data_IF_345542765630
#
_entry.id   IF_345542765630
#
_cell.length_a   1.000
_cell.length_b   1.000
_cell.length_c   1.000
_cell.angle_alpha   90.00
_cell.angle_beta   90.00
_cell.angle_gamma   90.00
#
_symmetry.space_group_name_H-M   'P 1'
#
loop_
_entity.id
_entity.type
_entity.pdbx_description
1 polymer ?
#
# COMPACT_ATOMS: atom_id res chain seq x y z
N UNK A 1 -45.47 10.10 -32.47
CA UNK A 1 -44.89 10.75 -30.92
C UNK A 1 -43.01 10.27 -31.04
N UNK A 2 -42.13 11.37 -31.86
CA UNK A 2 -41.06 11.02 -31.73
C UNK A 2 -40.55 11.42 -30.41
N UNK A 3 -39.88 10.55 -29.68
CA UNK A 3 -38.98 10.06 -28.42
C UNK A 3 -38.08 11.19 -29.02
N UNK A 4 -37.20 11.89 -28.19
CA UNK A 4 -35.86 12.23 -28.94
C UNK A 4 -34.90 12.35 -28.67
N UNK A 5 -34.21 11.58 -29.68
CA UNK A 5 -32.93 10.98 -29.83
C UNK A 5 -31.72 10.96 -28.74
N UNK A 6 -31.75 12.90 -28.86
CA UNK A 6 -30.93 13.75 -27.79
C UNK A 6 -30.97 13.19 -26.40
N UNK A 7 -31.92 12.17 -25.22
CA UNK A 7 -32.23 12.53 -24.15
C UNK A 7 -31.00 10.83 -24.36
N UNK A 8 -30.83 9.86 -24.93
CA UNK A 8 -31.26 8.37 -24.35
C UNK A 8 -29.17 8.23 -24.64
N UNK A 9 -28.62 9.49 -25.49
CA UNK A 9 -27.08 9.65 -25.82
C UNK A 9 -26.81 10.18 -24.48
N UNK A 10 -27.58 10.95 -23.86
CA UNK A 10 -26.48 11.91 -22.39
C UNK A 10 -26.97 11.08 -21.40
N UNK A 11 -27.57 10.10 -21.42
CA UNK A 11 -27.25 8.83 -19.99
C UNK A 11 -26.27 8.09 -20.45
N UNK A 12 -26.18 7.71 -21.53
CA UNK A 12 -25.27 6.54 -21.76
C UNK A 12 -23.57 7.15 -22.22
N UNK A 13 -23.85 8.67 -21.98
CA UNK A 13 -21.94 9.29 -21.51
C UNK A 13 -22.11 9.36 -20.14
N UNK A 14 -22.95 9.62 -19.77
CA UNK A 14 -22.72 9.81 -17.54
C UNK A 14 -22.65 8.42 -16.98
N UNK A 15 -23.34 7.81 -17.85
CA UNK A 15 -23.12 6.03 -17.14
C UNK A 15 -21.64 5.66 -17.47
N UNK A 16 -21.13 5.72 -18.88
CA UNK A 16 -19.68 5.71 -19.13
C UNK A 16 -19.03 6.61 -18.38
N UNK A 17 -18.63 7.48 -17.94
CA UNK A 17 -17.92 8.10 -17.05
C UNK A 17 -17.96 7.68 -15.55
N UNK A 18 -19.18 7.64 -15.37
CA UNK A 18 -19.33 6.94 -13.71
C UNK A 18 -18.56 5.59 -13.67
N UNK A 19 -18.38 4.46 -14.68
CA UNK A 19 -18.33 3.75 -14.37
C UNK A 19 -16.52 3.71 -14.56
N UNK A 20 -15.75 4.40 -15.42
CA UNK A 20 -14.88 4.81 -15.53
C UNK A 20 -13.86 5.41 -14.41
N UNK A 21 -14.93 6.62 -13.33
CA UNK A 21 -13.96 7.02 -12.49
C UNK A 21 -13.97 5.91 -11.14
N UNK A 22 -14.75 4.95 -11.30
CA UNK A 22 -14.93 3.78 -10.34
C UNK A 22 -13.40 3.14 -10.09
N UNK A 23 -12.94 2.98 -11.46
CA UNK A 23 -11.65 2.08 -11.43
C UNK A 23 -10.72 2.82 -11.80
N UNK A 24 -10.25 4.02 -11.35
CA UNK A 24 -9.36 4.61 -11.60
C UNK A 24 -8.75 4.45 -10.26
N UNK A 25 -7.35 3.42 -9.79
CA UNK A 25 -6.74 3.36 -8.84
C UNK A 25 -5.62 4.69 -8.85
N UNK A 26 -5.53 5.83 -7.56
CA UNK A 26 -4.90 6.60 -7.09
C UNK A 26 -3.48 5.54 -6.43
N UNK A 27 -2.25 5.88 -6.74
CA UNK A 27 -0.98 5.34 -6.39
C UNK A 27 -0.45 6.23 -5.10
N UNK A 28 -0.34 5.89 -4.33
CA UNK A 28 0.54 7.01 -3.15
C UNK A 28 1.65 6.14 -3.11
N UNK A 29 2.11 7.12 -3.08
CA UNK A 29 3.86 6.91 -2.93
C UNK A 29 4.25 7.55 -1.76
N UNK A 30 5.14 7.35 -0.79
CA UNK A 30 5.80 7.67 0.04
C UNK A 30 4.91 7.36 1.45
N UNK A 31 4.29 6.15 0.99
CA UNK A 31 3.26 5.60 2.21
C UNK A 31 4.29 5.39 3.33
N UNK A 32 5.33 5.72 3.34
CA UNK A 32 5.69 5.44 4.93
C UNK A 32 6.91 6.81 4.60
N UNK A 33 6.32 7.68 6.39
CA UNK A 33 7.56 8.14 6.81
C UNK A 33 8.35 8.25 7.37
N UNK A 34 9.57 8.64 7.11
CA UNK A 34 11.43 9.36 7.47
C UNK A 34 11.41 9.90 8.74
N UNK A 35 11.95 9.95 9.92
CA UNK A 35 12.65 11.02 10.54
C UNK A 35 13.07 11.75 10.04
N UNK A 36 13.37 13.33 10.10
CA UNK A 36 14.39 14.13 9.25
C UNK A 36 15.60 14.35 10.04
N UNK A 37 15.90 14.36 10.79
CA UNK A 37 17.20 13.91 12.12
C UNK A 37 18.04 12.55 11.80
N UNK A 38 17.53 11.73 10.82
CA UNK A 38 17.88 10.23 10.80
C UNK A 38 19.19 10.32 9.98
N UNK A 39 20.25 9.31 10.33
CA UNK A 39 21.56 9.28 9.39
C UNK A 39 22.11 8.07 9.60
N UNK A 40 23.32 7.70 8.35
CA UNK A 40 24.08 6.79 8.01
C UNK A 40 22.60 5.28 7.72
N UNK A 41 23.38 4.04 8.32
CA UNK A 41 21.93 3.36 7.94
C UNK A 41 20.38 3.23 7.54
N UNK A 42 20.41 3.93 9.30
CA UNK A 42 18.69 4.40 9.47
C UNK A 42 18.28 4.60 8.16
N UNK A 43 19.06 6.38 7.73
CA UNK A 43 18.35 7.08 6.51
C UNK A 43 18.55 6.14 5.68
N UNK A 44 19.28 5.51 5.11
CA UNK A 44 19.27 4.67 3.49
C UNK A 44 18.39 3.89 3.57
N UNK A 45 18.11 2.92 4.61
CA UNK A 45 17.03 1.95 4.69
C UNK A 45 16.32 2.59 4.58
N UNK A 46 15.55 3.99 5.29
CA UNK A 46 14.24 4.49 5.63
C UNK A 46 13.83 5.07 4.37
N UNK A 47 14.63 5.88 3.33
CA UNK A 47 14.71 6.06 2.27
C UNK A 47 14.70 4.85 0.59
N UNK A 48 14.83 3.67 1.42
CA UNK A 48 14.55 2.71 0.43
C UNK A 48 13.30 2.60 0.76
N UNK A 49 12.51 2.39 1.78
CA UNK A 49 11.59 1.85 1.98
C UNK A 49 10.37 2.86 1.27
N UNK A 50 10.48 4.01 1.05
CA UNK A 50 9.79 5.03 0.98
C UNK A 50 9.76 5.05 -0.68
N UNK A 51 10.38 4.52 -1.48
CA UNK A 51 9.91 3.98 -2.74
C UNK A 51 8.93 2.76 -2.89
N UNK A 52 8.21 2.10 -1.60
CA UNK A 52 7.28 1.00 -1.60
C UNK A 52 6.07 2.25 -2.25
N UNK A 53 5.37 1.82 -2.64
CA UNK A 53 3.51 2.23 -3.10
C UNK A 53 2.74 1.53 -2.84
N UNK A 54 1.25 1.98 -2.52
CA UNK A 54 0.13 1.46 -2.88
C UNK A 54 -0.94 1.72 -3.69
N UNK A 55 -1.55 1.26 -4.23
CA UNK A 55 -3.01 1.69 -4.79
C UNK A 55 -3.99 1.84 -4.18
N UNK A 56 -5.50 3.05 -4.41
CA UNK A 56 -6.35 3.04 -3.90
C UNK A 56 -7.07 3.24 -4.64
N UNK A 57 -8.84 2.59 -4.74
CA UNK A 57 -9.89 3.40 -5.39
C UNK A 57 -10.29 4.60 -4.47
N UNK A 58 -10.13 4.98 -3.16
CA UNK A 58 -10.21 6.30 -2.68
C UNK A 58 -9.99 6.36 -1.22
N UNK A 59 -9.97 7.66 -0.80
CA UNK A 59 -9.12 8.54 0.17
C UNK A 59 -9.19 7.14 1.52
N UNK A 60 -10.38 6.96 1.67
CA UNK A 60 -10.73 6.11 3.03
C UNK A 60 -10.06 4.63 3.53
N UNK A 61 -10.48 3.80 2.07
CA UNK A 61 -9.21 2.95 2.19
C UNK A 61 -7.75 3.44 1.91
N UNK A 62 -7.60 3.81 1.22
CA UNK A 62 -6.40 4.24 1.02
C UNK A 62 -5.16 4.88 2.06
N UNK A 63 -5.78 5.84 3.29
CA UNK A 63 -5.63 5.36 4.58
C UNK A 63 -4.97 4.57 4.89
N UNK A 64 -6.12 3.58 5.39
CA UNK A 64 -5.35 2.27 5.89
C UNK A 64 -4.48 1.44 5.49
N UNK A 65 -4.67 1.34 4.07
CA UNK A 65 -3.25 0.71 3.34
C UNK A 65 -1.87 1.35 3.51
N UNK A 66 -2.22 3.22 3.73
CA UNK A 66 -0.72 3.60 3.91
C UNK A 66 -0.40 3.63 5.34
N UNK A 67 -1.36 3.52 6.35
CA UNK A 67 -0.81 3.04 7.71
C UNK A 67 -0.36 1.86 7.83
N UNK A 68 -0.84 0.62 6.84
CA UNK A 68 -0.24 -0.76 6.88
C UNK A 68 1.16 -1.05 6.45
N UNK A 69 1.04 0.07 5.54
CA UNK A 69 2.46 0.11 4.76
C UNK A 69 4.09 0.86 6.09
N UNK A 70 3.09 1.86 6.43
CA UNK A 70 3.86 2.34 7.78
C UNK A 70 4.12 1.67 8.68
N UNK A 71 3.20 1.05 9.16
CA UNK A 71 3.33 -0.15 10.23
C UNK A 71 4.43 -1.41 10.22
N UNK A 72 4.20 -1.93 9.30
CA UNK A 72 5.43 -2.73 8.21
C UNK A 72 6.38 -1.84 8.14
N UNK A 73 6.75 -0.97 7.80
CA UNK A 73 7.97 -0.04 7.76
C UNK A 73 8.43 -0.07 8.79
N UNK A 74 7.71 0.97 9.69
CA UNK A 74 8.51 0.72 11.06
C UNK A 74 8.71 -0.71 12.05
N UNK A 75 8.22 -1.72 11.67
CA UNK A 75 9.05 -2.51 11.91
C UNK A 75 10.05 -3.36 11.52
N UNK A 76 10.82 -2.94 10.04
CA UNK A 76 11.78 -3.49 9.54
C UNK A 76 12.45 -2.42 10.26
N UNK A 77 12.24 -0.96 10.18
CA UNK A 77 13.25 0.25 10.69
C UNK A 77 13.33 -0.72 12.07
N UNK A 78 12.82 -0.86 12.87
CA UNK A 78 13.19 -1.20 14.65
C UNK A 78 14.21 -2.13 14.17
N UNK A 79 14.05 -3.31 13.42
CA UNK A 79 15.23 -4.85 13.29
C UNK A 79 16.46 -3.49 12.99
N UNK A 80 16.57 -2.47 12.12
CA UNK A 80 17.68 -1.86 11.17
C UNK A 80 18.60 -0.94 12.62
N UNK A 81 17.66 -0.16 13.80
CA UNK A 81 17.76 -0.01 14.42
C UNK A 81 18.73 -0.80 15.38
N UNK A 82 18.61 -1.77 16.12
CA UNK A 82 18.71 -2.68 16.75
C UNK A 82 20.37 -3.35 16.79
N UNK A 83 21.15 -3.50 15.63
CA UNK A 83 22.26 -3.89 15.18
C UNK A 83 22.99 -2.60 13.92
N UNK A 84 24.09 -2.89 14.25
CA UNK A 84 25.01 -1.68 13.38
C UNK A 84 25.94 -2.82 12.28
N UNK A 85 25.21 -4.25 12.40
CA UNK A 85 25.52 -4.91 11.68
C UNK A 85 24.68 -4.97 10.50
N UNK A 86 23.49 -4.44 10.64
CA UNK A 86 22.20 -4.34 9.57
C UNK A 86 23.21 -3.22 8.61
N UNK A 87 23.30 -3.90 7.22
CA UNK A 87 23.60 -3.10 6.12
C UNK A 87 21.98 -3.13 5.07
N UNK A 88 22.57 -1.94 4.36
CA UNK A 88 21.17 -1.56 3.35
C UNK A 88 21.10 -2.94 2.23
N UNK A 89 22.32 -3.41 2.29
CA UNK A 89 22.06 -4.41 0.94
C UNK A 89 21.66 -5.97 1.69
N UNK A 90 21.86 -6.19 3.10
CA UNK A 90 20.80 -7.04 3.64
C UNK A 90 19.75 -6.74 3.70
N UNK A 91 19.13 -5.59 3.86
CA UNK A 91 17.86 -5.19 3.72
C UNK A 91 16.94 -5.06 2.08
N UNK A 92 17.92 -4.87 1.51
CA UNK A 92 17.41 -5.50 0.13
C UNK A 92 17.29 -6.73 -0.21
N UNK A 93 17.94 -7.28 0.25
CA UNK A 93 18.39 -9.35 0.28
C UNK A 93 16.56 -10.04 0.92
N UNK A 94 16.31 -8.81 1.61
CA UNK A 94 15.77 -10.11 2.42
C UNK A 94 14.36 -9.40 2.31
N UNK A 95 14.16 -7.78 1.71
CA UNK A 95 12.74 -7.44 0.94
C UNK A 95 12.71 -7.54 -0.86
N UNK A 96 13.34 -8.54 -1.07
CA UNK A 96 12.95 -9.21 -2.43
C UNK A 96 11.73 -9.25 -2.60
N UNK A 97 11.33 -8.80 -3.32
CA UNK A 97 9.67 -9.19 -3.77
C UNK A 97 8.55 -8.80 -3.08
N UNK A 98 9.19 -7.92 -2.14
CA UNK A 98 8.37 -7.16 -1.37
C UNK A 98 6.91 -5.86 -1.56
N UNK A 99 7.17 -5.12 -2.62
CA UNK A 99 6.24 -4.68 -3.67
C UNK A 99 5.37 -5.64 -4.24
N UNK A 100 5.58 -6.81 -4.57
CA UNK A 100 5.31 -7.59 -4.91
C UNK A 100 3.83 -8.14 -3.99
N UNK A 101 4.51 -8.45 -2.89
CA UNK A 101 3.59 -9.00 -1.72
C UNK A 101 2.43 -7.59 -1.40
N UNK A 102 2.95 -6.47 -0.91
CA UNK A 102 2.08 -4.90 -1.31
C UNK A 102 1.34 -5.12 -2.06
N UNK A 103 1.55 -5.46 -3.36
CA UNK A 103 0.77 -5.37 -4.72
C UNK A 103 -0.63 -6.69 -4.31
N UNK A 104 -0.16 -7.43 -4.13
CA UNK A 104 -1.05 -8.73 -3.60
C UNK A 104 -2.29 -8.13 -2.83
N UNK A 105 -1.54 -7.84 -1.67
CA UNK A 105 -2.96 -7.87 -0.83
C UNK A 105 -3.29 -6.76 -0.88
N UNK A 106 -3.11 -5.61 -1.64
CA UNK A 106 -3.35 -4.09 -1.65
C UNK A 106 -4.76 -4.46 -2.68
N UNK A 107 -4.45 -5.46 -3.90
CA UNK A 107 -5.59 -6.13 -5.01
C UNK A 107 -6.78 -6.43 -3.85
N UNK A 108 -6.76 -7.84 -3.01
CA UNK A 108 -7.12 -8.20 -2.21
C UNK A 108 -7.57 -7.24 -1.38
N UNK A 109 -7.54 -6.09 -0.97
CA UNK A 109 -8.33 -5.22 0.11
C UNK A 109 -9.13 -4.24 -1.17
N UNK A 110 -9.06 -4.18 -1.76
CA UNK A 110 -9.44 -3.19 -3.20
C UNK A 110 -10.79 -4.15 -3.79
N UNK A 111 -10.33 -5.43 -4.07
CA UNK A 111 -11.59 -6.29 -4.22
C UNK A 111 -12.84 -6.48 -3.33
N UNK A 112 -11.67 -6.42 -1.70
CA UNK A 112 -13.01 -7.27 -0.40
C UNK A 112 -14.03 -5.33 -0.87
N UNK A 113 -13.35 -4.42 -0.52
CA UNK A 113 -14.13 -3.00 -0.41
C UNK A 113 -14.82 -2.64 -1.82
N UNK A 114 -14.60 -3.20 -2.93
CA UNK A 114 -15.45 -3.21 -3.87
C UNK A 114 -16.82 -4.30 -4.02
N UNK A 115 -16.12 -5.47 -3.53
CA UNK A 115 -17.98 -6.48 -3.00
C UNK A 115 -18.67 -6.01 -2.17
N UNK A 116 -18.30 -5.20 -1.09
CA UNK A 116 -19.01 -4.29 0.12
C UNK A 116 -19.80 -2.85 -0.61
N UNK A 117 -19.96 -2.32 -1.94
CA UNK A 117 -20.47 -1.46 -2.47
C UNK A 117 -19.35 -0.34 -2.00
N UNK A 118 -17.98 -0.27 -1.38
CA UNK A 118 -17.41 0.75 -0.45
C UNK A 118 -17.52 0.57 1.07
N UNK A 119 -18.27 -0.16 1.24
CA UNK A 119 -19.11 0.36 2.92
C UNK A 119 -18.02 -0.41 3.69
N UNK A 120 -17.09 -1.26 3.18
CA UNK A 120 -16.00 -2.29 4.47
C UNK A 120 -14.80 -1.55 4.10
N UNK A 121 -14.50 -0.39 4.22
CA UNK A 121 -12.98 0.12 3.63
C UNK A 121 -11.88 -0.03 4.91
N UNK A 122 -12.81 0.13 6.54
CA UNK A 122 -12.27 -0.36 7.39
C UNK A 122 -11.72 -1.93 7.89
N UNK A 123 -12.57 -2.91 7.47
CA UNK A 123 -12.40 -4.28 7.26
C UNK A 123 -11.38 -4.49 5.95
N UNK A 124 -11.48 -4.41 5.25
CA UNK A 124 -10.74 -4.75 4.17
C UNK A 124 -9.38 -4.08 4.66
N UNK A 125 -9.14 -2.86 4.99
CA UNK A 125 -7.77 -2.11 5.49
C UNK A 125 -7.22 -2.82 6.26
N UNK A 126 -8.10 -3.00 7.80
CA UNK A 126 -7.72 -3.78 8.65
C UNK A 126 -6.80 -5.33 8.49
N UNK A 127 -7.47 -6.04 7.83
CA UNK A 127 -7.32 -7.09 6.92
C UNK A 127 -5.44 -7.00 6.00
N UNK A 128 -5.39 -6.15 5.31
CA UNK A 128 -3.89 -5.78 4.88
C UNK A 128 -3.10 -4.96 5.14
N UNK A 129 -3.66 -4.42 6.72
CA UNK A 129 -2.39 -4.16 7.58
C UNK A 129 -2.03 -5.29 8.06
N UNK A 130 -2.68 -6.26 8.65
CA UNK A 130 -2.48 -7.09 9.69
C UNK A 130 -1.17 -8.36 8.80
N UNK A 131 -1.80 -8.63 7.60
CA UNK A 131 -1.16 -9.41 6.34
C UNK A 131 0.26 -8.85 6.26
N UNK A 132 0.21 -7.76 5.92
CA UNK A 132 1.74 -6.83 5.81
C UNK A 132 2.48 -6.44 6.90
N UNK A 133 1.69 -6.55 7.83
CA UNK A 133 2.61 -6.76 9.20
C UNK A 133 3.17 -8.03 9.72
N UNK A 134 2.34 -9.49 9.10
CA UNK A 134 2.94 -10.47 9.52
C UNK A 134 4.47 -11.23 8.33
N UNK A 135 4.08 -9.95 7.10
CA UNK A 135 4.95 -10.65 6.24
C UNK A 135 6.43 -9.48 6.73
N UNK A 136 6.24 -8.37 6.93
CA UNK A 136 7.01 -7.63 7.78
C UNK A 136 7.75 -8.00 9.06
N UNK A 137 6.99 -9.01 10.17
CA UNK A 137 7.90 -10.13 11.01
C UNK A 137 9.15 -11.00 10.18
N UNK A 138 8.39 -11.95 9.29
CA UNK A 138 9.49 -12.64 8.55
C UNK A 138 10.76 -11.84 7.66
N UNK A 139 10.39 -10.55 7.39
CA UNK A 139 11.42 -9.43 7.02
C UNK A 139 12.09 -9.86 8.05
N UNK A 140 11.62 -9.07 9.04
CA UNK A 140 12.41 -8.57 10.15
C UNK A 140 13.58 -9.96 10.67
N UNK A 141 12.91 -10.91 10.77
CA UNK A 141 13.49 -12.30 10.68
C UNK A 141 14.35 -12.67 9.89
N UNK A 142 14.33 -12.72 8.56
CA UNK A 142 15.46 -12.72 7.91
C UNK A 142 16.54 -11.96 7.83
N UNK A 143 16.65 -10.49 8.00
CA UNK A 143 17.66 -9.44 8.48
C UNK A 143 17.94 -10.02 9.54
N UNK A 144 17.71 -10.29 10.77
CA UNK A 144 18.48 -10.62 11.77
C UNK A 144 19.28 -11.97 11.81
N UNK A 145 18.85 -12.65 10.76
CA UNK A 145 18.88 -14.35 10.42
C UNK A 145 20.38 -13.91 9.60
N UNK A 146 20.50 -12.69 9.11
CA UNK A 146 21.67 -12.39 7.81
C UNK A 146 22.82 -11.50 8.89
N UNK A 147 22.58 -10.88 10.04
CA UNK A 147 23.92 -10.51 10.94
C UNK A 147 24.85 -11.76 11.11
#
# INVERSE_FOLDING_TARGET
>A
MKIPSFIITLFLVISITNVRAQRRLEKIYDAMECPPRSSGTYKKVCNYLQNFYIKSPDKKLGSYLKSGVQEAGNRIMRTVSQSDKVTLQIVKGCLLNFQVTINKLNEEAIRKHRSCKNGCFLEAGRQFVRSLDNDAVERARCIMGSI
#
